data_IF_247575790762
#
_entry.id   IF_247575790762
#
_cell.length_a   1.000
_cell.length_b   1.000
_cell.length_c   1.000
_cell.angle_alpha   90.00
_cell.angle_beta   90.00
_cell.angle_gamma   90.00
#
_symmetry.space_group_name_H-M   'P 1'
#
loop_
_entity.id
_entity.type
_entity.pdbx_description
1 polymer ?
#
# COMPACT_ATOMS: atom_id res chain seq x y z
N UNK A 1 -40.34 -43.64 -8.27
CA UNK A 1 -40.30 -42.45 -7.55
C UNK A 1 -39.79 -41.77 -7.10
N UNK A 2 -38.79 -41.08 -7.16
CA UNK A 2 -38.42 -39.92 -6.57
C UNK A 2 -38.60 -39.12 -6.10
N UNK A 3 -39.16 -38.65 -4.86
CA UNK A 3 -39.77 -37.79 -4.35
C UNK A 3 -39.62 -36.40 -4.91
N UNK A 4 -40.50 -36.21 -5.20
CA UNK A 4 -39.88 -33.92 -5.68
C UNK A 4 -39.08 -33.43 -4.36
N UNK A 5 -39.65 -33.71 -3.44
CA UNK A 5 -38.91 -33.43 -1.74
C UNK A 5 -37.83 -33.25 -2.02
N UNK A 6 -36.98 -35.08 -2.40
CA UNK A 6 -35.74 -34.70 -2.33
C UNK A 6 -34.95 -34.39 -3.57
N UNK A 7 -35.36 -33.91 -4.32
CA UNK A 7 -34.56 -33.22 -5.51
C UNK A 7 -34.57 -31.54 -5.24
N UNK A 8 -35.70 -31.36 -4.25
CA UNK A 8 -35.62 -30.17 -3.45
C UNK A 8 -34.34 -29.35 -2.69
N UNK A 9 -33.96 -30.60 -1.78
CA UNK A 9 -33.24 -30.67 -0.66
C UNK A 9 -31.99 -30.90 -1.40
N UNK A 10 -31.79 -31.67 -2.07
CA UNK A 10 -30.80 -31.66 -2.39
C UNK A 10 -29.95 -30.41 -3.45
N UNK A 11 -31.18 -29.55 -4.36
CA UNK A 11 -30.36 -28.57 -4.76
C UNK A 11 -30.24 -27.48 -3.91
N UNK A 12 -30.89 -27.49 -2.70
CA UNK A 12 -30.37 -26.57 -1.66
C UNK A 12 -28.94 -26.85 -0.91
N UNK A 13 -28.69 -28.16 -0.80
CA UNK A 13 -27.47 -29.09 -0.43
C UNK A 13 -26.11 -28.27 -1.30
N UNK A 14 -26.37 -28.42 -2.59
CA UNK A 14 -25.90 -28.29 -4.03
C UNK A 14 -25.54 -26.45 -3.87
N UNK A 15 -26.66 -25.75 -3.92
CA UNK A 15 -26.45 -24.33 -3.16
C UNK A 15 -25.55 -24.09 -2.29
N UNK A 16 -25.43 -24.63 -1.65
CA UNK A 16 -24.95 -24.34 0.35
C UNK A 16 -23.57 -24.27 -0.32
N UNK A 17 -23.19 -25.58 -0.75
CA UNK A 17 -21.92 -26.38 -1.18
C UNK A 17 -21.08 -25.65 -2.08
N UNK A 18 -22.20 -24.83 -3.29
CA UNK A 18 -21.33 -23.90 -4.26
C UNK A 18 -21.54 -22.84 -3.52
N UNK A 19 -21.94 -21.95 -2.67
CA UNK A 19 -21.38 -20.98 -1.85
C UNK A 19 -20.38 -21.22 -0.86
N UNK A 20 -20.07 -21.90 -0.11
CA UNK A 20 -18.81 -22.05 0.68
C UNK A 20 -17.63 -22.01 -0.29
N UNK A 21 -17.70 -22.55 -1.85
CA UNK A 21 -16.11 -23.06 -2.47
C UNK A 21 -15.75 -21.57 -3.33
N UNK A 22 -17.20 -20.43 -3.23
CA UNK A 22 -16.40 -18.95 -3.13
C UNK A 22 -16.06 -18.27 -2.29
N UNK A 23 -16.00 -18.88 -1.22
CA UNK A 23 -15.64 -18.12 0.19
C UNK A 23 -13.86 -17.94 0.05
N UNK A 24 -13.38 -18.53 -1.03
CA UNK A 24 -11.89 -19.07 -0.86
C UNK A 24 -10.76 -17.76 -0.82
N UNK A 25 -10.46 -18.08 0.51
CA UNK A 25 -9.95 -16.43 0.96
C UNK A 25 -8.32 -16.43 0.08
N UNK A 26 -7.97 -15.79 -1.00
CA UNK A 26 -6.69 -15.70 -1.04
C UNK A 26 -5.60 -15.35 -0.60
N UNK A 27 -4.80 -16.54 -0.53
CA UNK A 27 -3.57 -15.92 0.38
C UNK A 27 -2.67 -15.95 -1.08
N UNK A 28 -1.61 -14.81 -1.11
CA UNK A 28 -0.77 -14.98 -1.90
C UNK A 28 0.36 -14.22 -1.38
N UNK A 29 1.43 -15.57 -1.47
CA UNK A 29 3.11 -15.42 -1.04
C UNK A 29 3.96 -14.03 -1.96
N UNK A 30 4.21 -13.59 -1.66
CA UNK A 30 5.20 -12.85 -2.92
C UNK A 30 6.78 -12.68 -2.11
N UNK A 31 7.60 -12.93 -2.74
CA UNK A 31 9.08 -12.52 -2.89
C UNK A 31 9.23 -11.27 -2.83
N UNK A 32 9.80 -10.12 -1.93
CA UNK A 32 9.50 -8.95 -2.17
C UNK A 32 11.22 -8.64 -2.00
N UNK A 33 12.05 -8.18 -2.86
CA UNK A 33 13.80 -7.77 -2.35
C UNK A 33 13.58 -6.82 -1.32
N UNK A 34 14.57 -6.60 -0.31
CA UNK A 34 14.35 -5.21 0.29
C UNK A 34 14.16 -6.11 2.14
N UNK A 35 13.08 -7.00 2.22
CA UNK A 35 12.83 -7.59 3.43
C UNK A 35 13.16 -8.30 3.96
N UNK A 36 14.12 -8.31 5.27
CA UNK A 36 15.22 -9.30 5.86
C UNK A 36 13.92 -10.75 6.63
N UNK A 37 13.01 -10.63 6.88
CA UNK A 37 11.92 -11.74 7.40
C UNK A 37 10.90 -11.70 6.97
N UNK A 38 10.19 -12.53 7.18
CA UNK A 38 8.62 -12.92 7.03
C UNK A 38 7.83 -12.02 7.60
N UNK A 39 6.92 -11.27 6.69
CA UNK A 39 5.95 -9.94 7.17
C UNK A 39 4.40 -10.87 6.24
N UNK A 40 3.54 -10.33 7.69
CA UNK A 40 2.01 -10.71 6.91
C UNK A 40 1.37 -9.56 7.01
N UNK A 41 0.59 -9.59 5.87
CA UNK A 41 -0.58 -8.62 5.47
C UNK A 41 -1.70 -9.30 5.21
N UNK A 42 -2.78 -8.39 6.13
CA UNK A 42 -4.30 -8.86 5.98
C UNK A 42 -4.99 -7.49 5.89
N UNK A 43 -5.54 -8.17 4.62
CA UNK A 43 -6.37 -6.57 4.46
C UNK A 43 -7.49 -6.98 4.67
N UNK A 44 -8.40 -6.10 5.47
CA UNK A 44 -10.13 -6.11 5.58
C UNK A 44 -10.82 -5.81 4.33
N UNK A 45 -11.85 -5.86 4.41
CA UNK A 45 -13.10 -5.97 3.55
C UNK A 45 -13.52 -3.91 3.30
N UNK A 46 -12.40 -3.27 3.41
CA UNK A 46 -12.63 -1.87 3.82
C UNK A 46 -11.14 -1.51 2.82
N UNK A 47 -10.75 -2.55 2.78
CA UNK A 47 -9.35 -2.25 2.48
C UNK A 47 -7.99 -1.51 2.67
N UNK A 48 -8.24 -1.44 4.29
CA UNK A 48 -7.16 -1.49 5.09
C UNK A 48 -6.43 -2.87 5.71
N UNK A 49 -4.89 -2.40 5.32
CA UNK A 49 -3.51 -3.20 5.29
C UNK A 49 -3.68 -2.97 7.25
N UNK A 50 -3.46 -4.22 7.55
CA UNK A 50 -3.04 -4.41 9.29
C UNK A 50 -1.49 -5.51 9.01
N UNK A 51 -0.89 -4.76 9.42
CA UNK A 51 0.76 -5.46 8.88
C UNK A 51 1.32 -6.29 10.42
N UNK A 52 1.74 -6.81 9.93
CA UNK A 52 2.71 -7.50 11.11
C UNK A 52 4.02 -8.14 10.96
N UNK A 53 4.86 -7.75 11.50
CA UNK A 53 6.57 -8.10 11.15
C UNK A 53 7.01 -8.30 12.59
N UNK A 54 7.69 -8.88 11.99
CA UNK A 54 9.17 -9.06 13.04
C UNK A 54 10.21 -8.05 13.59
N UNK A 55 10.23 -7.48 12.92
CA UNK A 55 11.28 -6.16 12.92
C UNK A 55 10.61 -4.57 12.59
N UNK A 56 11.08 -3.76 12.78
CA UNK A 56 10.86 -2.52 12.60
C UNK A 56 10.88 -2.12 10.93
N UNK A 57 11.76 -2.49 10.34
CA UNK A 57 12.79 -2.22 8.95
C UNK A 57 11.43 -2.32 8.29
N UNK A 58 11.21 -3.74 8.50
CA UNK A 58 10.11 -4.71 7.39
C UNK A 58 8.97 -4.39 7.72
N UNK A 59 8.10 -3.71 8.71
CA UNK A 59 7.02 -3.19 9.26
C UNK A 59 7.07 -1.67 8.22
N UNK A 60 8.10 -1.09 8.42
CA UNK A 60 7.88 0.64 7.68
C UNK A 60 8.46 0.33 6.29
N UNK A 61 8.72 -0.67 5.85
CA UNK A 61 8.87 -0.76 4.78
C UNK A 61 7.84 -1.85 3.92
N UNK A 62 6.94 -2.31 4.52
CA UNK A 62 5.56 -2.92 4.38
C UNK A 62 4.82 -2.10 4.41
N UNK A 63 4.69 -1.05 5.05
CA UNK A 63 3.35 0.31 5.24
C UNK A 63 4.12 0.84 3.68
N UNK A 64 5.24 1.37 3.45
CA UNK A 64 5.22 1.86 2.41
C UNK A 64 5.09 1.04 1.24
N UNK A 65 5.14 -0.12 0.79
CA UNK A 65 4.42 -0.73 -0.51
C UNK A 65 3.56 -1.22 -0.42
N UNK A 66 2.68 -1.21 0.66
CA UNK A 66 1.23 -1.48 0.80
C UNK A 66 0.52 -0.24 0.66
N UNK A 67 1.21 1.24 0.54
CA UNK A 67 0.56 2.89 0.13
C UNK A 67 0.73 2.74 -1.26
N UNK A 68 1.50 2.70 -1.48
CA UNK A 68 2.31 2.47 -3.00
C UNK A 68 1.62 1.77 -4.16
N UNK A 69 1.24 0.53 -3.54
CA UNK A 69 0.36 -0.20 -4.08
C UNK A 69 -0.89 -0.20 -4.50
N UNK A 70 -1.39 0.89 -3.56
CA UNK A 70 -3.30 1.48 -3.51
C UNK A 70 -2.97 2.63 -3.90
N UNK A 71 -1.86 3.70 -3.77
CA UNK A 71 -1.82 5.17 -3.76
C UNK A 71 -0.87 5.99 -4.84
N UNK A 72 -0.35 4.54 -5.59
CA UNK A 72 1.40 5.18 -6.23
C UNK A 72 0.57 6.56 -7.21
N UNK A 73 -0.27 6.50 -8.31
CA UNK A 73 -0.89 7.61 -8.85
C UNK A 73 -0.57 9.32 -7.94
N UNK A 74 -1.50 9.00 -7.11
CA UNK A 74 -1.46 9.97 -5.78
C UNK A 74 -0.04 10.23 -5.47
N UNK A 75 0.84 9.60 -5.40
CA UNK A 75 2.24 9.59 -4.42
C UNK A 75 3.20 10.10 -5.91
N UNK A 76 3.18 9.73 -6.79
CA UNK A 76 3.94 10.35 -7.96
C UNK A 76 3.17 11.73 -7.93
N UNK A 77 2.21 12.08 -7.78
CA UNK A 77 1.48 13.27 -8.60
C UNK A 77 2.19 14.43 -7.04
N UNK A 78 2.24 13.71 -5.72
CA UNK A 78 2.35 14.58 -4.51
C UNK A 78 3.50 14.52 -4.67
N UNK A 79 4.86 13.89 -4.81
CA UNK A 79 5.97 13.77 -5.43
C UNK A 79 6.64 15.30 -6.29
N UNK A 80 5.91 15.16 -7.09
CA UNK A 80 6.07 16.41 -8.24
C UNK A 80 5.32 17.28 -7.83
N UNK A 81 4.49 17.49 -6.78
CA UNK A 81 4.20 18.94 -6.06
C UNK A 81 5.02 19.60 -5.61
N UNK A 82 5.76 18.40 -5.09
CA UNK A 82 6.84 18.59 -3.78
C UNK A 82 7.81 19.13 -4.40
N UNK A 83 8.13 18.58 -5.45
CA UNK A 83 9.94 18.65 -6.24
C UNK A 83 9.47 20.12 -7.10
N UNK A 84 8.27 20.51 -7.45
CA UNK A 84 8.36 21.38 -8.25
C UNK A 84 8.24 20.90 -9.90
N UNK A 85 8.05 19.77 -10.30
CA UNK A 85 8.16 19.14 -11.46
C UNK A 85 6.81 18.38 -11.99
N UNK A 86 5.24 19.34 -11.82
CA UNK A 86 4.19 18.42 -12.12
C UNK A 86 3.92 19.55 -13.30
N UNK A 87 4.57 19.88 -14.01
CA UNK A 87 4.23 20.60 -15.28
C UNK A 87 4.94 20.01 -16.64
N UNK A 88 5.54 18.81 -16.07
CA UNK A 88 5.80 17.79 -16.99
C UNK A 88 5.17 17.01 -17.02
N UNK A 89 3.86 16.88 -16.27
CA UNK A 89 2.46 16.08 -16.60
C UNK A 89 1.18 16.91 -17.14
N UNK A 90 1.18 18.12 -16.53
CA UNK A 90 0.08 18.99 -16.73
C UNK A 90 0.34 20.19 -17.39
N UNK A 91 1.27 20.39 -18.29
CA UNK A 91 1.86 21.34 -19.41
C UNK A 91 1.95 22.64 -18.54
N UNK A 92 2.26 23.77 -19.33
CA UNK A 92 2.69 25.24 -19.06
C UNK A 92 2.00 25.59 -18.23
N UNK A 93 0.36 25.64 -18.04
CA UNK A 93 -0.49 26.02 -16.90
C UNK A 93 0.41 25.54 -15.46
N UNK A 94 0.84 25.42 -15.36
CA UNK A 94 1.85 24.30 -13.65
C UNK A 94 3.07 25.27 -13.64
N UNK A 95 4.12 25.45 -14.00
CA UNK A 95 5.11 26.23 -14.87
C UNK A 95 5.18 27.12 -13.43
N UNK A 96 4.21 28.17 -13.35
CA UNK A 96 4.31 29.26 -12.07
C UNK A 96 4.51 28.63 -11.03
N UNK A 97 3.40 27.86 -11.03
CA UNK A 97 3.39 26.50 -9.35
C UNK A 97 4.70 25.84 -9.17
N UNK A 98 5.52 25.06 -9.93
CA UNK A 98 6.59 24.61 -10.20
C UNK A 98 7.65 25.56 -9.75
N UNK A 99 7.62 26.56 -10.80
CA UNK A 99 9.15 27.63 -10.15
C UNK A 99 8.65 28.35 -8.70
N UNK A 100 7.13 28.92 -7.92
CA UNK A 100 7.09 29.13 -6.82
C UNK A 100 7.42 27.73 -6.05
N UNK A 101 7.69 26.42 -6.15
CA UNK A 101 7.70 25.21 -5.80
C UNK A 101 9.09 25.34 -4.96
N UNK A 102 9.88 25.23 -5.94
CA UNK A 102 11.68 25.32 -6.25
C UNK A 102 12.05 26.52 -5.27
N UNK A 103 11.58 27.51 -4.73
CA UNK A 103 12.01 28.60 -4.09
C UNK A 103 11.55 28.13 -2.52
N UNK A 104 10.78 27.61 -2.10
CA UNK A 104 10.30 26.28 -0.19
C UNK A 104 11.19 25.44 -0.39
N UNK A 105 12.22 24.50 -1.13
CA UNK A 105 12.41 23.56 -1.52
C UNK A 105 13.95 23.42 -0.29
N UNK A 106 13.22 22.50 0.72
CA UNK A 106 14.44 22.30 2.13
C UNK A 106 15.61 22.30 1.30
N UNK A 107 17.01 22.46 1.88
CA UNK A 107 18.13 22.37 1.42
C UNK A 107 18.76 22.61 3.28
N UNK A 108 18.60 21.96 3.66
CA UNK A 108 19.23 21.84 5.04
C UNK A 108 19.81 20.70 5.01
N UNK A 109 19.97 19.88 6.16
CA UNK A 109 20.39 18.27 6.40
C UNK A 109 19.17 17.55 6.66
N UNK A 110 19.13 16.84 5.77
CA UNK A 110 17.74 15.86 5.91
C UNK A 110 17.79 14.47 7.18
N UNK A 111 19.58 14.26 7.45
CA UNK A 111 19.36 13.07 8.62
C UNK A 111 19.04 14.13 9.99
N UNK A 112 19.94 15.33 10.13
CA UNK A 112 19.24 16.53 11.02
C UNK A 112 17.36 16.55 11.52
N UNK A 113 17.35 16.85 10.02
CA UNK A 113 15.56 16.78 9.94
C UNK A 113 14.86 16.02 10.43
N UNK A 114 14.68 14.73 9.74
CA UNK A 114 14.09 13.55 9.96
C UNK A 114 14.57 13.26 11.73
N UNK A 115 15.43 13.38 12.11
CA UNK A 115 15.60 13.12 13.97
C UNK A 115 14.92 13.58 14.69
N UNK A 116 14.17 14.85 14.10
CA UNK A 116 13.68 16.01 15.02
C UNK A 116 12.44 14.92 15.30
N UNK A 117 11.96 13.81 14.37
CA UNK A 117 10.51 13.46 14.62
C UNK A 117 11.10 12.50 15.55
N UNK A 118 12.14 11.22 15.61
CA UNK A 118 12.45 10.16 16.37
C UNK A 118 14.07 10.35 16.41
N UNK A 119 14.73 9.86 16.93
CA UNK A 119 16.14 9.15 16.84
C UNK A 119 16.20 8.11 15.89
N UNK A 120 15.12 7.75 15.33
CA UNK A 120 15.68 6.60 14.22
C UNK A 120 14.68 6.84 12.81
N UNK A 121 14.73 8.51 12.81
CA UNK A 121 14.04 8.75 11.97
C UNK A 121 14.29 8.42 10.64
N UNK A 122 15.68 8.68 10.71
CA UNK A 122 15.73 8.43 8.90
C UNK A 122 15.75 6.76 8.62
N UNK A 123 16.04 5.76 9.41
CA UNK A 123 15.60 4.37 9.11
C UNK A 123 14.33 4.17 9.04
N UNK A 124 13.91 4.73 9.91
CA UNK A 124 12.18 4.71 9.99
C UNK A 124 11.98 5.16 7.99
N UNK A 125 11.79 6.36 7.96
CA UNK A 125 11.36 6.69 6.66
C UNK A 125 12.18 6.51 5.70
N UNK A 126 13.54 6.27 5.62
CA UNK A 126 14.05 5.26 4.42
C UNK A 126 13.37 4.18 4.08
N UNK A 127 13.28 3.20 5.21
CA UNK A 127 12.47 1.95 4.94
C UNK A 127 10.91 2.25 4.84
N UNK A 128 10.11 3.21 5.01
CA UNK A 128 9.11 3.30 4.49
C UNK A 128 9.05 3.51 2.85
N UNK A 129 10.38 4.63 2.38
CA UNK A 129 10.67 5.09 0.89
C UNK A 129 10.92 3.90 0.19
N UNK A 130 11.46 2.80 0.43
CA UNK A 130 12.13 1.47 -0.56
C UNK A 130 11.46 0.61 -0.20
N UNK A 131 10.34 0.48 -0.22
CA UNK A 131 8.96 -0.09 -0.01
C UNK A 131 7.97 0.01 -1.32
#
# INVERSE_FOLDING_TARGET
>A
MISLKKIFISAICILFLLNSLWAQKTSTTLAVKGLKEKVEVLRDEWGVNHIYALNQHDLFFTQGYCAAKDRLFQFEVWRRQATGTVAEILGERAIKRDIGTRLFKFRGDLTKELNHYHPQGVAIINAYVDG
#
